data_IF_659206545349
#
_entry.id   IF_659206545349
#
_cell.length_a   1.000
_cell.length_b   1.000
_cell.length_c   1.000
_cell.angle_alpha   90.00
_cell.angle_beta   90.00
_cell.angle_gamma   90.00
#
_symmetry.space_group_name_H-M   'P 1'
#
loop_
_entity.id
_entity.type
_entity.pdbx_description
1 polymer ?
#
# COMPACT_ATOMS: atom_id res chain seq x y z
N UNK A 1 2.06 -70.05 54.18
CA UNK A 1 2.43 -70.06 52.99
C UNK A 1 1.43 -69.82 52.38
N UNK A 2 1.28 -68.87 51.66
CA UNK A 2 -0.06 -67.91 50.51
C UNK A 2 0.82 -66.89 50.23
N UNK A 3 1.36 -67.07 48.70
CA UNK A 3 2.09 -66.34 47.68
C UNK A 3 0.95 -65.49 46.78
N UNK A 4 0.90 -64.36 46.92
CA UNK A 4 0.02 -63.69 46.32
C UNK A 4 0.61 -63.24 45.28
N UNK A 5 0.06 -63.06 44.07
CA UNK A 5 0.44 -62.80 42.74
C UNK A 5 -0.11 -61.43 42.43
N UNK A 6 0.53 -60.56 42.15
CA UNK A 6 0.48 -58.81 42.07
C UNK A 6 0.39 -59.15 40.17
N UNK A 7 -1.03 -58.91 39.80
CA UNK A 7 -0.98 -58.72 38.55
C UNK A 7 -1.05 -56.85 37.76
N UNK A 8 0.03 -56.83 37.17
CA UNK A 8 0.56 -55.67 36.39
C UNK A 8 -0.40 -55.07 34.74
N UNK A 9 -1.00 -54.40 35.05
CA UNK A 9 -2.42 -54.40 34.00
C UNK A 9 -1.70 -53.17 33.13
N UNK A 10 -1.19 -53.47 32.27
CA UNK A 10 -0.54 -52.31 30.78
C UNK A 10 -1.56 -51.48 30.33
N UNK A 11 -1.94 -50.40 30.36
CA UNK A 11 -3.10 -49.58 29.93
C UNK A 11 -1.70 -48.88 28.79
N UNK A 12 -2.26 -49.28 27.73
CA UNK A 12 -1.43 -48.90 26.12
C UNK A 12 -2.27 -48.04 25.91
N UNK A 13 -2.21 -46.57 25.97
CA UNK A 13 -2.82 -45.30 25.77
C UNK A 13 -2.59 -45.16 24.01
N UNK A 14 -3.35 -45.69 23.17
CA UNK A 14 -3.33 -45.26 21.96
C UNK A 14 -3.89 -43.52 21.76
N UNK A 15 -2.40 -43.12 21.19
CA UNK A 15 -2.18 -42.19 21.21
C UNK A 15 -3.30 -41.34 19.92
N UNK A 16 -4.58 -41.30 19.39
CA UNK A 16 -4.69 -40.96 18.32
C UNK A 16 -3.93 -39.32 17.62
N UNK A 17 -3.03 -39.58 16.94
CA UNK A 17 -2.71 -38.50 16.24
C UNK A 17 -3.72 -38.25 15.15
N UNK A 18 -4.24 -36.91 15.64
CA UNK A 18 -5.53 -35.85 14.51
C UNK A 18 -4.58 -34.98 14.11
N UNK A 19 -4.49 -36.32 12.72
CA UNK A 19 -3.64 -35.06 11.40
C UNK A 19 -4.65 -33.85 10.95
N UNK A 20 -4.20 -32.87 11.01
CA UNK A 20 -4.80 -31.60 10.66
C UNK A 20 -4.44 -31.93 9.33
N UNK A 21 -5.61 -32.43 8.80
CA UNK A 21 -5.85 -32.02 7.54
C UNK A 21 -5.76 -30.46 7.27
N UNK A 22 -4.47 -29.91 6.75
CA UNK A 22 -4.34 -28.66 5.94
C UNK A 22 -5.60 -28.46 5.29
N UNK A 23 -6.51 -27.34 5.35
CA UNK A 23 -7.59 -27.17 4.45
C UNK A 23 -6.31 -26.88 3.20
N UNK A 24 -6.24 -27.54 1.96
CA UNK A 24 -6.30 -26.88 0.72
C UNK A 24 -7.08 -26.18 0.40
N UNK A 25 -6.62 -24.54 0.35
CA UNK A 25 -7.58 -24.00 -0.14
C UNK A 25 -8.29 -23.93 -1.23
N UNK A 26 -9.43 -23.89 -1.30
CA UNK A 26 -10.64 -24.21 -2.96
C UNK A 26 -9.48 -23.74 -3.78
N UNK A 27 -9.55 -24.26 -5.05
CA UNK A 27 -8.80 -23.70 -6.53
C UNK A 27 -9.98 -22.28 -6.28
N UNK A 28 -9.09 -21.50 -7.07
CA UNK A 28 -10.06 -19.90 -7.86
C UNK A 28 -10.84 -20.37 -8.44
N UNK A 29 -12.00 -20.16 -8.90
CA UNK A 29 -13.38 -20.09 -9.80
C UNK A 29 -13.05 -19.15 -10.77
N UNK A 30 -12.33 -18.31 -11.28
CA UNK A 30 -11.79 -17.77 -11.89
C UNK A 30 -10.19 -17.37 -11.77
N UNK A 31 -9.81 -16.56 -13.13
CA UNK A 31 -8.67 -15.71 -13.15
C UNK A 31 -8.91 -14.89 -13.05
N UNK A 32 -7.27 -14.31 -11.75
CA UNK A 32 -7.47 -12.59 -11.35
C UNK A 32 -6.20 -11.96 -12.43
N UNK A 33 -6.15 -10.57 -12.51
CA UNK A 33 -5.54 -10.04 -13.50
C UNK A 33 -5.08 -9.05 -12.71
N UNK A 34 -3.94 -8.87 -12.78
CA UNK A 34 -2.72 -8.21 -11.66
C UNK A 34 -1.85 -7.80 -12.38
N UNK A 35 -1.95 -5.84 -12.42
CA UNK A 35 -0.27 -5.08 -13.06
C UNK A 35 0.32 -5.24 -11.66
N UNK A 36 1.61 -5.25 -11.82
CA UNK A 36 2.22 -4.94 -11.23
C UNK A 36 4.09 -3.47 -11.47
N UNK A 37 4.32 -3.38 -11.07
CA UNK A 37 5.14 -2.24 -11.73
C UNK A 37 7.18 -2.32 -11.05
N UNK A 38 7.98 -2.76 -11.83
CA UNK A 38 9.44 -2.81 -11.55
C UNK A 38 10.05 -1.90 -11.71
N UNK A 39 10.31 -0.94 -10.50
CA UNK A 39 11.35 -0.09 -10.47
C UNK A 39 12.56 -0.30 -11.07
N UNK A 40 13.38 -1.41 -10.49
CA UNK A 40 15.02 -1.57 -11.15
C UNK A 40 15.06 -1.53 -12.43
N UNK A 41 14.07 -2.06 -13.43
CA UNK A 41 14.14 -2.81 -14.73
C UNK A 41 13.16 -2.15 -15.40
N UNK A 42 12.29 -1.23 -14.96
CA UNK A 42 11.59 -0.74 -16.31
C UNK A 42 10.94 -1.28 -16.52
N UNK A 43 9.91 -2.34 -16.38
CA UNK A 43 9.06 -3.03 -16.42
C UNK A 43 7.33 -3.33 -15.72
N UNK A 44 6.49 -2.99 -16.61
CA UNK A 44 4.83 -3.39 -16.20
C UNK A 44 4.75 -4.72 -16.85
N UNK A 45 4.58 -5.54 -15.58
CA UNK A 45 3.80 -7.20 -16.06
C UNK A 45 2.63 -7.41 -15.56
N UNK A 46 1.25 -7.97 -16.34
CA UNK A 46 0.03 -8.20 -16.02
C UNK A 46 0.34 -10.14 -15.57
N UNK A 47 0.11 -10.54 -14.47
CA UNK A 47 -0.11 -11.21 -13.67
C UNK A 47 -1.65 -12.14 -13.71
N UNK A 48 -1.34 -13.10 -14.42
CA UNK A 48 -2.66 -14.01 -14.23
C UNK A 48 -2.51 -14.94 -12.90
N UNK A 49 -3.46 -15.21 -12.54
CA UNK A 49 -3.75 -16.52 -11.24
C UNK A 49 -4.78 -16.97 -11.46
N UNK A 50 -4.91 -18.34 -11.50
CA UNK A 50 -6.02 -18.78 -11.59
C UNK A 50 -6.00 -20.67 -11.42
N UNK A 51 -7.05 -21.42 -11.78
CA UNK A 51 -6.99 -23.10 -11.42
C UNK A 51 -5.62 -23.62 -11.88
N UNK A 52 -4.98 -22.83 -13.31
CA UNK A 52 -3.50 -23.43 -13.14
C UNK A 52 -2.57 -22.81 -12.61
N UNK A 53 -2.46 -21.56 -11.52
CA UNK A 53 -1.54 -21.30 -10.59
C UNK A 53 -1.31 -19.60 -11.16
N UNK A 54 -0.22 -19.12 -10.82
CA UNK A 54 0.84 -17.74 -11.60
C UNK A 54 0.85 -17.93 -12.30
N UNK A 55 1.17 -16.98 -13.75
CA UNK A 55 2.51 -16.83 -14.31
C UNK A 55 2.06 -15.44 -14.77
N UNK A 56 2.86 -14.96 -15.29
CA UNK A 56 2.89 -13.61 -16.13
C UNK A 56 2.18 -14.01 -17.45
N UNK A 57 1.53 -13.32 -17.77
CA UNK A 57 0.56 -13.01 -18.67
C UNK A 57 1.70 -12.25 -20.12
N UNK A 58 2.04 -10.75 -19.49
CA UNK A 58 2.82 -10.15 -20.67
C UNK A 58 3.42 -9.39 -19.95
N UNK A 59 4.39 -8.90 -20.23
CA UNK A 59 5.63 -8.26 -19.63
C UNK A 59 5.91 -6.89 -20.75
N UNK A 60 6.58 -5.63 -20.41
CA UNK A 60 7.07 -4.96 -21.38
C UNK A 60 7.66 -3.95 -20.95
N UNK A 61 8.68 -3.64 -21.43
CA UNK A 61 9.60 -2.31 -21.06
C UNK A 61 8.89 -1.20 -20.85
N UNK A 62 8.93 0.26 -20.11
CA UNK A 62 8.53 1.30 -20.24
C UNK A 62 9.58 2.30 -20.72
N UNK A 63 9.09 3.58 -21.74
CA UNK A 63 9.86 4.02 -22.29
C UNK A 63 10.30 3.60 -23.89
N UNK A 64 10.64 5.03 -24.12
CA UNK A 64 11.30 4.92 -25.77
C UNK A 64 12.55 4.93 -25.98
N UNK A 65 13.24 5.77 -25.23
CA UNK A 65 14.67 5.30 -25.17
C UNK A 65 15.28 4.34 -24.36
N UNK A 66 16.22 3.19 -24.55
CA UNK A 66 16.81 2.37 -23.74
C UNK A 66 17.64 2.29 -22.69
N UNK A 67 18.12 3.22 -23.15
CA UNK A 67 19.22 4.01 -21.89
C UNK A 67 18.54 4.68 -21.06
N UNK A 68 17.73 5.28 -21.00
CA UNK A 68 16.88 5.61 -19.73
C UNK A 68 16.36 4.86 -18.95
N UNK A 69 16.31 4.90 -17.80
CA UNK A 69 15.76 4.63 -16.19
C UNK A 69 14.81 5.34 -16.06
N UNK A 70 13.59 4.97 -16.18
CA UNK A 70 12.50 6.11 -15.98
C UNK A 70 11.77 5.31 -13.98
N UNK A 71 12.35 4.88 -13.94
CA UNK A 71 11.71 4.10 -12.18
C UNK A 71 10.37 3.96 -12.27
N UNK A 72 9.27 3.19 -12.86
CA UNK A 72 8.01 2.83 -12.76
C UNK A 72 7.49 2.13 -11.07
N UNK A 73 7.51 3.40 -10.58
CA UNK A 73 7.19 3.07 -9.33
C UNK A 73 5.40 2.91 -8.71
N UNK A 74 4.93 3.55 -9.64
CA UNK A 74 2.88 3.63 -8.57
C UNK A 74 2.14 2.91 -9.72
N UNK A 75 1.44 2.16 -9.82
CA UNK A 75 0.64 1.92 -11.06
C UNK A 75 -0.75 1.76 -10.49
N UNK A 76 -1.78 2.13 -11.57
CA UNK A 76 -2.92 2.18 -10.54
C UNK A 76 -3.84 2.10 -11.73
N UNK A 77 -5.14 0.78 -11.70
CA UNK A 77 -6.01 1.09 -12.75
C UNK A 77 -7.42 1.58 -12.88
N UNK A 78 -7.87 2.14 -14.04
CA UNK A 78 -9.28 3.23 -14.48
C UNK A 78 -9.99 2.72 -13.86
N UNK A 79 -11.06 2.98 -13.01
CA UNK A 79 -12.59 2.06 -12.42
C UNK A 79 -13.23 1.29 -13.63
N UNK A 80 -13.03 2.02 -14.40
CA UNK A 80 -13.93 1.18 -15.83
C UNK A 80 -13.05 0.18 -16.27
N UNK A 81 -11.76 -0.36 -16.20
CA UNK A 81 -10.92 -1.03 -16.31
C UNK A 81 -10.21 -0.78 -17.79
N UNK A 82 -10.35 0.41 -18.52
CA UNK A 82 -9.80 0.58 -19.93
C UNK A 82 -8.50 1.03 -20.03
N UNK A 83 -7.88 1.25 -18.86
CA UNK A 83 -6.63 2.15 -18.81
C UNK A 83 -5.63 1.85 -17.16
N UNK A 84 -4.43 1.72 -17.84
CA UNK A 84 -3.82 1.82 -16.32
C UNK A 84 -3.31 2.88 -16.40
N UNK A 85 -2.28 3.73 -15.36
CA UNK A 85 -1.88 4.55 -14.80
C UNK A 85 -0.36 4.13 -13.90
N UNK A 86 0.72 4.47 -14.81
CA UNK A 86 2.13 4.52 -13.77
C UNK A 86 2.67 5.82 -13.11
N UNK A 87 3.63 5.71 -12.69
CA UNK A 87 4.31 7.23 -12.32
C UNK A 87 6.08 6.89 -12.40
N UNK A 88 6.34 7.71 -12.56
CA UNK A 88 7.74 7.54 -13.13
C UNK A 88 8.96 8.24 -12.22
N UNK A 89 9.70 7.53 -11.29
CA UNK A 89 10.18 8.24 -10.25
C UNK A 89 11.59 8.52 -10.56
N UNK A 90 12.31 8.75 -11.55
CA UNK A 90 14.01 8.85 -12.06
C UNK A 90 14.31 9.61 -12.49
N UNK A 91 13.08 10.97 -12.92
CA UNK A 91 13.43 11.91 -13.87
C UNK A 91 13.89 13.07 -12.92
N UNK A 92 14.17 14.23 -13.74
CA UNK A 92 15.47 15.08 -13.09
C UNK A 92 15.13 16.07 -13.55
N UNK A 93 14.68 17.62 -12.86
CA UNK A 93 13.58 17.62 -11.66
C UNK A 93 12.52 17.08 -11.86
N UNK A 94 11.69 16.80 -12.52
CA UNK A 94 10.40 15.99 -12.59
C UNK A 94 10.02 14.59 -12.68
N UNK A 95 9.54 13.40 -12.21
CA UNK A 95 8.97 13.08 -12.76
C UNK A 95 7.84 12.79 -13.50
N UNK A 96 6.85 11.69 -13.84
CA UNK A 96 5.92 11.64 -14.76
C UNK A 96 4.58 10.77 -14.89
N UNK A 97 3.57 11.09 -14.99
CA UNK A 97 2.64 9.71 -14.65
C UNK A 97 2.22 9.78 -16.26
N UNK A 98 1.94 8.29 -16.79
CA UNK A 98 1.87 7.59 -18.13
C UNK A 98 0.34 7.10 -18.23
N UNK A 99 -0.36 6.85 -19.24
CA UNK A 99 -1.65 5.92 -18.99
C UNK A 99 -1.59 5.68 -20.10
N UNK A 100 -1.90 3.93 -20.04
CA UNK A 100 -1.86 3.13 -21.02
C UNK A 100 -3.17 2.00 -21.22
N UNK A 101 -3.39 1.66 -22.44
CA UNK A 101 -4.40 1.03 -22.20
C UNK A 101 -4.17 -0.17 -21.86
N UNK A 102 -5.20 -1.05 -20.88
CA UNK A 102 -5.28 -2.59 -20.36
C UNK A 102 -4.99 -3.49 -21.10
N UNK A 103 -5.37 -3.00 -22.53
CA UNK A 103 -5.53 -4.18 -23.11
C UNK A 103 -4.47 -4.64 -24.31
N UNK A 104 -3.31 -3.79 -24.63
CA UNK A 104 -2.32 -3.76 -25.28
C UNK A 104 -0.92 -3.36 -24.78
N UNK A 105 -1.35 -2.66 -23.88
CA UNK A 105 -0.11 -1.59 -23.04
C UNK A 105 0.23 -0.51 -24.30
N UNK A 106 -0.79 -0.19 -24.73
CA UNK A 106 -0.55 1.11 -25.98
C UNK A 106 0.15 2.53 -24.94
N UNK A 107 1.00 3.37 -25.07
CA UNK A 107 0.94 4.48 -24.53
C UNK A 107 -0.11 5.45 -25.11
N UNK A 108 -1.26 6.07 -24.22
CA UNK A 108 -2.41 7.24 -24.12
C UNK A 108 -2.02 8.16 -24.70
N UNK A 109 -1.17 8.72 -23.53
CA UNK A 109 -0.72 10.02 -22.86
C UNK A 109 0.32 9.83 -21.71
N UNK A 110 0.86 11.06 -21.21
CA UNK A 110 1.93 11.44 -20.24
C UNK A 110 2.11 12.92 -20.37
N UNK A 111 1.94 13.05 -18.92
CA UNK A 111 2.17 14.53 -18.11
C UNK A 111 3.03 14.43 -17.18
N UNK A 112 3.88 15.87 -17.30
CA UNK A 112 5.16 15.99 -16.23
C UNK A 112 4.60 16.90 -14.64
N UNK A 113 4.82 15.62 -13.60
CA UNK A 113 4.82 15.93 -12.44
C UNK A 113 6.00 16.68 -11.72
N UNK A 114 5.90 16.52 -10.50
CA UNK A 114 6.74 17.27 -9.17
C UNK A 114 7.79 15.73 -9.12
N UNK A 115 8.63 16.37 -8.34
CA UNK A 115 10.34 15.30 -8.26
C UNK A 115 9.34 14.01 -7.83
N UNK A 116 9.69 13.27 -7.74
CA UNK A 116 9.72 11.70 -7.75
C UNK A 116 8.14 11.43 -7.58
N UNK A 117 6.89 11.41 -8.40
CA UNK A 117 5.72 11.08 -7.93
C UNK A 117 6.05 9.53 -7.84
N UNK A 118 5.19 9.27 -6.58
CA UNK A 118 5.53 7.76 -6.15
C UNK A 118 3.94 6.88 -6.18
N UNK A 119 2.64 7.12 -5.19
CA UNK A 119 2.03 6.37 -5.03
C UNK A 119 1.29 7.31 -6.13
N UNK A 120 -0.01 6.48 -6.74
CA UNK A 120 -1.16 7.20 -6.87
C UNK A 120 -2.78 6.04 -6.85
N UNK A 121 -3.80 7.17 -7.14
CA UNK A 121 -4.80 6.07 -6.95
C UNK A 121 -5.66 7.47 -8.04
N UNK A 122 -6.49 6.67 -9.28
CA UNK A 122 -7.99 7.01 -9.58
C UNK A 122 -9.56 7.17 -9.01
N UNK A 123 -9.85 8.28 -9.28
CA UNK A 123 -10.89 8.35 -8.50
C UNK A 123 -12.32 7.87 -8.83
N UNK A 124 -13.04 7.68 -8.07
CA UNK A 124 -14.29 6.14 -8.57
C UNK A 124 -14.65 6.66 -9.70
N UNK A 125 -15.19 7.85 -10.09
CA UNK A 125 -15.93 8.17 -11.09
C UNK A 125 -14.75 8.34 -12.65
N UNK A 126 -13.30 8.07 -12.12
CA UNK A 126 -12.37 8.03 -13.17
C UNK A 126 -11.73 8.91 -13.96
N UNK A 127 -12.66 10.66 -13.23
CA UNK A 127 -12.22 11.91 -13.90
C UNK A 127 -11.00 12.08 -13.45
N UNK A 128 -10.02 11.89 -12.18
CA UNK A 128 -9.15 12.18 -11.74
C UNK A 128 -7.69 11.42 -11.16
N UNK A 129 -6.92 11.63 -11.49
CA UNK A 129 -5.80 10.51 -10.49
C UNK A 129 -4.55 11.52 -9.85
N UNK A 130 -5.31 10.84 -8.83
CA UNK A 130 -4.19 11.69 -7.62
C UNK A 130 -2.91 11.15 -7.60
N UNK A 131 -1.55 12.12 -7.57
CA UNK A 131 -0.43 11.41 -7.41
C UNK A 131 0.33 12.50 -5.99
N UNK A 132 0.91 11.23 -5.35
CA UNK A 132 2.00 12.01 -4.45
C UNK A 132 3.14 11.91 -4.72
N UNK A 133 3.90 13.34 -4.91
CA UNK A 133 5.00 13.76 -5.13
C UNK A 133 5.82 13.36 -4.31
N UNK A 134 6.70 12.51 -3.92
CA UNK A 134 7.73 12.02 -2.73
C UNK A 134 8.65 12.75 -2.44
N UNK A 135 9.35 13.02 -3.44
CA UNK A 135 10.49 14.27 -3.32
C UNK A 135 11.79 13.56 -2.54
N UNK A 136 11.93 11.71 -2.91
CA UNK A 136 13.04 11.34 -2.07
C UNK A 136 14.11 12.13 -2.29
N UNK A 137 14.74 12.39 -3.63
CA UNK A 137 16.08 13.17 -3.54
C UNK A 137 16.07 14.53 -3.58
N UNK A 138 15.16 15.07 -3.28
CA UNK A 138 15.03 16.71 -3.12
C UNK A 138 15.13 17.47 -1.61
N UNK A 139 15.18 18.43 -1.61
CA UNK A 139 15.57 18.99 -0.17
C UNK A 139 13.99 19.13 0.71
N UNK A 140 14.53 18.24 2.37
CA UNK A 140 12.92 18.30 2.80
C UNK A 140 12.21 19.83 2.80
N UNK A 141 12.09 19.64 1.94
CA UNK A 141 10.77 20.94 2.16
C UNK A 141 9.46 20.33 1.49
N UNK A 142 8.45 21.18 1.64
CA UNK A 142 6.78 20.68 1.63
C UNK A 142 6.76 20.30 -0.03
N UNK A 143 5.89 18.86 -0.38
CA UNK A 143 6.22 18.44 -1.49
C UNK A 143 4.39 18.51 -1.84
N UNK A 144 3.91 17.94 -2.57
CA UNK A 144 2.71 17.94 -3.13
C UNK A 144 1.81 16.80 -3.32
N UNK A 145 0.10 16.58 -3.25
CA UNK A 145 -0.29 15.85 -4.15
C UNK A 145 -0.67 16.96 -5.97
N UNK A 146 -0.58 15.61 -6.76
CA UNK A 146 -0.78 16.71 -8.07
C UNK A 146 -2.09 15.96 -8.26
N UNK A 147 -3.19 16.70 -9.03
CA UNK A 147 -4.59 16.33 -9.84
C UNK A 147 -4.19 16.32 -10.75
N UNK A 148 -4.47 14.99 -11.38
CA UNK A 148 -4.55 15.37 -13.00
C UNK A 148 -5.94 14.96 -13.60
N UNK A 149 -6.48 15.76 -14.14
CA UNK A 149 -7.34 15.42 -15.03
C UNK A 149 -7.15 13.83 -16.43
N UNK A 150 -8.04 12.88 -15.97
CA UNK A 150 -7.53 11.75 -16.61
C UNK A 150 -7.88 11.19 -17.99
N UNK A 151 -8.95 12.31 -18.71
CA UNK A 151 -9.05 12.35 -19.98
C UNK A 151 -7.94 12.59 -20.88
N UNK A 152 -7.77 14.15 -20.38
CA UNK A 152 -6.91 14.82 -21.43
C UNK A 152 -5.30 15.21 -20.42
N UNK A 153 -4.92 14.21 -19.80
CA UNK A 153 -3.65 13.93 -18.89
C UNK A 153 -2.97 15.67 -18.94
N UNK A 154 -3.57 16.81 -18.07
CA UNK A 154 -3.41 17.71 -17.57
C UNK A 154 -3.27 17.57 -15.97
N UNK A 155 -2.52 18.33 -15.80
CA UNK A 155 -2.25 18.59 -13.86
C UNK A 155 -3.36 19.76 -13.70
N UNK A 156 -4.38 19.63 -13.13
CA UNK A 156 -5.28 20.64 -13.07
C UNK A 156 -4.48 21.48 -11.77
N UNK A 157 -3.87 21.18 -10.88
CA UNK A 157 -3.57 21.59 -9.43
C UNK A 157 -2.49 20.86 -8.83
N UNK A 158 -1.84 21.41 -8.49
CA UNK A 158 -0.68 20.65 -6.83
C UNK A 158 -1.22 21.16 -5.67
N UNK A 159 -1.47 20.38 -4.69
CA UNK A 159 -1.78 20.36 -3.61
C UNK A 159 -0.98 20.29 -2.72
N UNK A 160 0.01 21.09 -1.57
CA UNK A 160 1.04 21.35 -1.35
C UNK A 160 0.38 20.72 0.38
N UNK A 161 0.71 19.64 0.65
CA UNK A 161 1.02 18.69 1.91
C UNK A 161 1.93 18.69 3.40
N UNK A 162 3.16 17.82 3.20
CA UNK A 162 4.16 17.92 3.93
C UNK A 162 5.58 17.62 3.40
N UNK A 163 6.25 17.72 4.44
CA UNK A 163 7.61 16.96 3.91
C UNK A 163 7.47 15.64 3.50
N UNK A 164 8.29 15.00 2.66
CA UNK A 164 8.39 13.73 2.12
C UNK A 164 6.28 12.66 2.45
N UNK A 165 5.60 13.52 1.17
CA UNK A 165 4.22 12.51 1.39
C UNK A 165 4.71 11.51 0.74
N UNK A 166 3.79 10.14 0.87
CA UNK A 166 3.75 9.30 1.05
C UNK A 166 2.55 8.24 0.14
N UNK A 167 2.30 7.14 1.06
CA UNK A 167 1.57 6.09 0.81
C UNK A 167 0.42 7.09 0.57
N UNK A 168 -0.66 6.80 -0.06
CA UNK A 168 -2.28 7.47 -0.06
C UNK A 168 -2.63 6.50 -0.71
N UNK A 169 -4.47 6.94 -0.22
CA UNK A 169 -5.82 6.40 -0.79
C UNK A 169 -7.07 7.46 -1.11
N UNK A 170 -7.98 7.32 -1.53
CA UNK A 170 -9.13 7.50 -1.77
C UNK A 170 -10.31 7.54 -0.98
N UNK A 171 -11.07 7.99 0.19
CA UNK A 171 -12.30 6.90 0.36
C UNK A 171 -12.97 6.49 -0.80
N UNK A 172 -13.82 5.17 -0.50
CA UNK A 172 -14.67 4.48 -1.55
C UNK A 172 -15.89 5.83 -2.04
N UNK A 173 -15.97 7.17 -1.52
CA UNK A 173 -16.88 8.24 -2.15
C UNK A 173 -15.90 9.22 -3.03
N UNK A 174 -15.26 8.84 -2.74
CA UNK A 174 -13.86 10.10 -3.76
C UNK A 174 -13.92 11.27 -3.18
N UNK A 175 -14.50 11.64 -2.12
CA UNK A 175 -14.85 12.93 -1.25
C UNK A 175 -13.81 13.41 -0.53
N UNK A 176 -12.39 12.67 -0.12
CA UNK A 176 -11.69 13.03 0.70
C UNK A 176 -10.21 11.95 0.61
N UNK A 177 -9.17 12.20 0.21
CA UNK A 177 -7.98 11.64 -0.22
C UNK A 177 -7.01 11.84 1.27
N UNK A 178 -6.60 10.92 1.57
CA UNK A 178 -5.72 10.45 2.55
C UNK A 178 -4.56 10.35 2.00
N UNK A 179 -3.49 11.49 2.89
CA UNK A 179 -1.64 11.12 2.42
C UNK A 179 -1.24 11.23 3.31
N UNK A 180 0.21 10.27 3.60
CA UNK A 180 1.14 10.21 5.12
C UNK A 180 2.08 11.27 4.61
N UNK A 181 2.61 11.62 5.83
CA UNK A 181 3.37 12.71 5.62
C UNK A 181 4.98 12.00 6.36
N UNK A 182 5.99 11.06 5.98
CA UNK A 182 7.04 10.62 6.52
C UNK A 182 8.19 11.12 7.57
N UNK A 183 8.17 12.70 6.99
CA UNK A 183 9.01 13.22 8.10
C UNK A 183 8.61 14.30 8.70
N UNK A 184 6.89 14.12 8.98
CA UNK A 184 6.30 15.10 9.91
C UNK A 184 5.39 14.18 10.72
N UNK A 185 5.47 13.00 10.72
CA UNK A 185 4.63 12.10 11.65
C UNK A 185 3.07 12.34 11.53
N UNK A 186 2.92 12.82 10.61
CA UNK A 186 1.50 13.22 10.02
C UNK A 186 0.63 12.47 9.36
N UNK A 187 -0.76 12.48 9.24
CA UNK A 187 -1.84 12.12 8.46
C UNK A 187 -2.38 13.43 7.77
N UNK A 188 -2.73 13.25 6.33
CA UNK A 188 -3.52 14.56 5.61
C UNK A 188 -4.71 14.42 5.68
N UNK A 189 -5.89 14.89 5.43
CA UNK A 189 -6.89 14.57 4.66
C UNK A 189 -7.02 15.73 3.90
N UNK A 190 -7.30 15.79 2.23
CA UNK A 190 -7.72 16.39 1.71
C UNK A 190 -9.00 16.51 1.45
N UNK A 191 -10.14 17.08 0.92
CA UNK A 191 -10.79 17.66 0.19
C UNK A 191 -10.93 17.82 -1.02
N UNK A 192 -11.67 16.75 -1.58
CA UNK A 192 -10.82 16.53 -2.90
C UNK A 192 -12.60 17.66 -3.88
N UNK A 193 -12.87 18.10 -3.36
CA UNK A 193 -14.08 19.05 -3.57
C UNK A 193 -13.26 20.61 -3.88
N UNK A 194 -12.75 20.55 -2.53
CA UNK A 194 -12.06 22.06 -2.91
C UNK A 194 -10.54 22.32 -3.20
N UNK A 195 -9.72 21.03 -3.22
CA UNK A 195 -8.50 20.46 -3.71
C UNK A 195 -7.89 21.50 -2.41
N UNK A 196 -7.88 20.97 -1.19
CA UNK A 196 -7.41 21.77 -0.29
C UNK A 196 -6.95 20.42 0.70
N UNK A 197 -6.17 20.63 1.71
CA UNK A 197 -5.91 20.41 3.19
C UNK A 197 -6.92 20.38 4.05
N UNK A 198 -7.78 19.90 4.59
CA UNK A 198 -8.98 20.35 5.38
C UNK A 198 -8.41 20.11 6.60
N UNK A 199 -7.66 19.30 7.14
CA UNK A 199 -7.34 18.76 8.36
C UNK A 199 -6.20 17.53 8.36
N UNK A 200 -5.21 17.74 9.60
CA UNK A 200 -4.18 17.10 9.50
C UNK A 200 -4.52 16.15 11.08
N UNK A 201 -3.78 14.97 11.02
CA UNK A 201 -3.71 14.17 12.59
C UNK A 201 -2.40 13.98 12.69
N UNK A 202 -1.41 14.20 13.94
CA UNK A 202 -0.17 13.62 14.29
C UNK A 202 -0.28 12.43 15.03
N UNK A 203 0.60 11.67 14.53
CA UNK A 203 0.99 10.27 14.78
C UNK A 203 2.05 10.25 16.03
N UNK A 204 3.10 11.20 15.99
CA UNK A 204 4.14 10.96 17.31
C UNK A 204 3.36 9.97 18.44
N UNK A 205 3.92 8.99 18.64
CA UNK A 205 3.54 8.59 19.65
C UNK A 205 3.51 9.34 21.25
N UNK A 206 2.48 8.88 21.80
CA UNK A 206 2.21 9.79 22.92
C UNK A 206 1.56 11.51 23.44
N UNK A 207 1.41 11.74 21.70
CA UNK A 207 1.36 13.37 21.20
C UNK A 207 0.53 13.35 19.84
N UNK A 208 -0.53 11.70 19.98
CA UNK A 208 -1.29 11.76 19.27
C UNK A 208 -2.97 12.84 19.18
N UNK A 209 -2.84 14.07 18.30
CA UNK A 209 -4.04 14.67 18.28
C UNK A 209 -4.25 15.08 16.49
N UNK A 210 -5.46 15.37 16.56
CA UNK A 210 -6.14 16.09 15.49
C UNK A 210 -6.26 17.74 15.17
N UNK A 211 -5.77 18.14 14.18
CA UNK A 211 -5.63 19.57 13.42
C UNK A 211 -6.31 19.94 12.81
N UNK A 212 -6.97 21.26 12.49
CA UNK A 212 -7.35 22.01 11.08
C UNK A 212 -6.17 22.43 10.39
N UNK A 213 -6.62 22.17 8.82
CA UNK A 213 -5.84 22.79 7.92
C UNK A 213 -4.15 21.99 7.74
N UNK A 214 -3.29 22.43 6.81
CA UNK A 214 -1.98 21.51 6.08
C UNK A 214 -1.46 21.28 7.66
N UNK A 215 -0.60 20.54 7.80
CA UNK A 215 0.53 20.74 8.78
C UNK A 215 1.02 21.55 8.63
N UNK A 216 2.05 22.56 9.65
CA UNK A 216 3.16 23.33 10.00
C UNK A 216 4.33 22.95 9.33
N UNK A 217 4.84 23.75 8.28
CA UNK A 217 6.46 22.75 8.47
C UNK A 217 7.29 24.49 8.37
N UNK A 218 8.15 24.34 9.48
CA UNK A 218 8.92 24.99 10.14
C UNK A 218 9.48 25.43 8.92
N UNK A 219 9.88 26.96 8.61
CA UNK A 219 10.12 27.45 7.41
C UNK A 219 11.76 27.70 7.96
N UNK A 220 12.85 27.24 7.06
CA UNK A 220 13.92 27.13 7.72
C UNK A 220 14.08 29.10 7.53
N UNK A 221 15.03 29.35 8.41
CA UNK A 221 15.36 30.52 9.61
C UNK A 221 15.82 31.28 7.83
N UNK A 222 15.24 32.12 6.90
CA UNK A 222 15.59 32.63 6.23
C UNK A 222 14.55 34.50 6.71
N UNK A 223 15.19 35.36 7.74
CA UNK A 223 14.29 36.27 7.72
C UNK A 223 12.79 36.78 7.22
N UNK A 224 11.86 36.22 8.74
CA UNK A 224 10.81 36.93 8.47
C UNK A 224 10.62 36.51 10.07
N UNK A 225 10.37 37.80 10.41
CA UNK A 225 9.92 37.70 12.10
C UNK A 225 8.29 38.56 11.95
N UNK A 226 7.45 37.49 11.41
CA UNK A 226 5.83 38.08 11.88
C UNK A 226 5.05 36.88 11.88
N UNK A 227 5.18 35.34 12.18
CA UNK A 227 4.14 34.63 12.46
C UNK A 227 3.84 34.15 13.80
N UNK A 228 4.09 34.53 15.16
CA UNK A 228 3.88 33.54 16.29
C UNK A 228 2.06 33.06 16.10
N UNK A 229 1.98 32.39 15.82
CA UNK A 229 1.23 31.25 15.76
C UNK A 229 1.40 29.96 16.62
N UNK A 230 0.84 30.05 17.71
CA UNK A 230 0.89 28.60 18.88
C UNK A 230 0.29 27.44 17.89
N UNK A 231 1.22 27.10 17.49
CA UNK A 231 1.32 25.31 16.95
C UNK A 231 2.72 24.74 17.25
N UNK A 232 2.32 23.54 17.90
CA UNK A 232 3.62 22.86 17.85
C UNK A 232 4.89 22.73 16.83
N UNK A 233 5.66 23.50 17.23
CA UNK A 233 7.10 22.54 16.27
C UNK A 233 7.23 21.54 15.59
N UNK A 234 7.46 21.53 14.35
CA UNK A 234 7.13 20.15 13.95
C UNK A 234 8.01 19.28 14.31
N UNK A 235 8.00 18.04 14.30
CA UNK A 235 8.94 16.82 15.20
C UNK A 235 10.88 16.91 14.25
N UNK A 236 11.23 17.08 14.81
CA UNK A 236 12.50 16.37 14.41
C UNK A 236 13.24 15.37 13.84
N UNK A 237 13.87 15.09 12.95
CA UNK A 237 14.61 13.66 12.47
C UNK A 237 14.24 12.85 13.62
N UNK A 238 14.70 13.04 14.68
CA UNK A 238 15.12 12.26 15.60
C UNK A 238 14.10 12.21 16.34
N UNK A 239 13.01 12.47 16.81
CA UNK A 239 12.05 12.81 17.42
C UNK A 239 10.75 12.35 16.44
N UNK A 240 10.89 11.57 15.03
CA UNK A 240 9.62 10.81 14.11
C UNK A 240 9.82 9.39 15.35
N UNK A 241 8.36 8.71 15.25
CA UNK A 241 7.99 7.74 16.20
C UNK A 241 7.20 6.73 15.34
N UNK A 242 6.78 6.74 14.41
CA UNK A 242 5.66 6.59 13.38
C UNK A 242 6.47 6.50 11.67
N UNK A 243 7.01 7.23 11.39
CA UNK A 243 7.21 7.44 10.19
C UNK A 243 6.43 6.65 8.95
N UNK A 244 5.23 7.47 8.89
CA UNK A 244 4.03 7.24 8.18
C UNK A 244 4.11 6.80 6.76
N UNK A 245 3.94 5.37 6.40
CA UNK A 245 4.26 4.98 4.65
C UNK A 245 3.31 4.34 4.06
N UNK A 246 2.03 4.54 4.17
CA UNK A 246 0.65 4.26 4.25
C UNK A 246 -0.44 4.60 4.94
N UNK A 247 -1.52 5.52 4.38
CA UNK A 247 -3.05 5.81 4.91
C UNK A 247 -4.36 4.34 3.97
N UNK A 248 -4.80 4.06 4.71
CA UNK A 248 -6.00 2.93 3.72
C UNK A 248 -7.24 3.35 5.16
N UNK A 249 -8.32 4.13 3.99
CA UNK A 249 -9.78 4.51 4.68
C UNK A 249 -10.83 3.00 5.22
N UNK A 250 -10.81 2.44 5.52
CA UNK A 250 -12.57 1.68 5.69
C UNK A 250 -13.24 1.30 4.70
N UNK A 251 -13.76 0.17 4.51
CA UNK A 251 -14.96 0.27 2.99
C UNK A 251 -16.44 1.58 3.35
N UNK A 252 -16.44 1.49 4.88
CA UNK A 252 -17.49 2.43 5.22
C UNK A 252 -16.96 3.71 5.62
N UNK A 253 -15.87 4.27 5.25
CA UNK A 253 -14.94 5.56 5.67
C UNK A 253 -15.18 6.19 7.11
N UNK A 254 -15.78 5.68 7.69
CA UNK A 254 -16.00 5.44 9.03
C UNK A 254 -14.72 5.65 10.10
N UNK A 255 -13.19 5.18 9.12
CA UNK A 255 -11.67 4.94 9.60
C UNK A 255 -11.24 5.01 9.03
N UNK A 256 -9.48 5.60 9.11
CA UNK A 256 -8.32 5.37 8.34
C UNK A 256 -7.38 4.91 9.22
N UNK A 257 -6.78 3.59 8.73
CA UNK A 257 -5.49 3.30 9.13
C UNK A 257 -4.15 3.52 8.58
N UNK A 258 -2.94 3.95 9.65
CA UNK A 258 -1.77 4.68 8.99
C UNK A 258 -0.84 3.32 9.11
N UNK A 259 0.06 3.16 8.65
CA UNK A 259 1.22 2.18 8.56
C UNK A 259 2.22 3.06 9.40
N UNK A 260 2.82 2.75 10.38
CA UNK A 260 3.65 3.14 11.03
C UNK A 260 4.79 2.45 10.92
N UNK A 261 5.61 2.54 9.71
CA UNK A 261 6.67 1.85 9.46
C UNK A 261 7.82 1.66 11.00
N UNK A 262 8.06 2.56 11.19
CA UNK A 262 9.63 2.57 12.37
C UNK A 262 8.71 1.98 13.71
N UNK A 263 7.73 2.47 13.85
CA UNK A 263 7.22 1.61 14.98
C UNK A 263 6.69 -0.02 14.98
N UNK A 264 6.25 -0.15 14.09
CA UNK A 264 5.95 -1.55 13.78
C UNK A 264 4.33 -1.74 14.18
N UNK A 265 3.68 -0.87 13.95
CA UNK A 265 2.41 -0.61 14.10
C UNK A 265 0.97 0.16 13.24
N UNK A 266 0.30 0.20 13.09
CA UNK A 266 -0.67 0.69 12.58
C UNK A 266 -2.04 1.63 13.58
N UNK A 267 -1.68 2.55 13.30
CA UNK A 267 -2.74 3.80 14.04
C UNK A 267 -4.29 3.58 13.19
N UNK A 268 -4.96 3.42 14.05
CA UNK A 268 -6.25 3.45 13.74
C UNK A 268 -7.27 4.71 14.14
N UNK A 269 -7.55 5.55 13.20
CA UNK A 269 -7.80 6.94 13.45
C UNK A 269 -9.89 6.77 13.14
N UNK A 270 -10.50 7.42 13.59
CA UNK A 270 -11.79 7.36 13.61
C UNK A 270 -12.07 8.87 13.30
N UNK A 271 -12.74 8.89 11.59
CA UNK A 271 -12.66 10.35 11.13
C UNK A 271 -13.77 10.98 11.18
N UNK A 272 -14.95 10.61 12.00
CA UNK A 272 -15.49 11.39 12.72
C UNK A 272 -15.18 12.78 13.64
N UNK A 273 -15.01 11.62 14.72
CA UNK A 273 -14.11 12.39 16.35
C UNK A 273 -12.75 13.33 16.04
N UNK A 274 -12.42 12.33 14.46
CA UNK A 274 -10.66 12.69 14.32
C UNK A 274 -9.98 12.81 15.39
N UNK A 275 -9.51 11.60 15.95
CA UNK A 275 -9.31 10.88 17.21
C UNK A 275 -8.63 9.26 17.18
N UNK A 276 -7.52 8.86 17.56
CA UNK A 276 -7.20 8.01 17.41
C UNK A 276 -7.75 7.08 18.49
N UNK A 277 -8.25 5.79 18.08
CA UNK A 277 -8.69 4.88 18.90
C UNK A 277 -8.26 3.80 19.01
N UNK A 278 -6.82 3.06 18.53
CA UNK A 278 -6.18 2.18 18.86
C UNK A 278 -4.75 2.23 18.06
N UNK A 279 -3.80 1.37 18.59
CA UNK A 279 -2.59 0.60 17.65
C UNK A 279 -2.98 -0.66 18.03
N UNK A 280 -2.62 -0.75 16.46
CA UNK A 280 -2.51 -2.63 16.31
C UNK A 280 -1.00 -2.88 16.10
N UNK A 281 -0.67 -3.68 17.17
CA UNK A 281 1.30 -4.09 16.52
C UNK A 281 1.06 -5.16 15.13
N UNK A 282 1.85 -4.86 14.10
CA UNK A 282 2.37 -5.67 13.20
C UNK A 282 3.99 -6.25 13.08
N UNK A 283 3.99 -6.76 11.90
CA UNK A 283 5.49 -7.28 11.92
C UNK A 283 6.10 -5.97 11.11
N UNK A 284 7.47 -6.70 11.81
CA UNK A 284 8.68 -5.61 11.56
C UNK A 284 8.43 -4.55 10.01
N UNK A 285 8.33 -3.16 10.33
CA UNK A 285 8.15 -2.20 9.31
C UNK A 285 7.34 -2.14 8.39
N UNK A 286 5.82 -2.41 9.24
CA UNK A 286 4.44 -2.04 8.37
C UNK A 286 5.00 -1.15 7.36
N UNK A 287 4.44 -1.68 5.82
CA UNK A 287 4.59 -0.46 4.83
C UNK A 287 3.51 -0.07 4.27
N UNK A 288 2.55 -0.88 3.28
CA UNK A 288 1.19 -0.69 2.59
C UNK A 288 0.32 -1.36 3.05
N UNK A 289 -0.78 -0.83 3.03
CA UNK A 289 -2.25 -1.32 3.55
C UNK A 289 -3.20 -1.51 2.37
N UNK A 290 -3.91 -2.89 2.59
CA UNK A 290 -5.37 -2.83 1.73
C UNK A 290 -6.08 -3.74 2.93
N UNK A 291 -7.67 -2.84 2.50
CA UNK A 291 -8.56 -3.27 3.01
C UNK A 291 -9.41 -4.23 2.09
N UNK A 292 -10.24 -5.32 2.84
CA UNK A 292 -11.04 -6.04 2.14
C UNK A 292 -12.49 -5.31 1.91
N UNK A 293 -13.09 -5.23 0.72
CA UNK A 293 -14.44 -3.96 0.56
C UNK A 293 -15.22 -4.54 1.71
N UNK A 294 -15.69 -5.64 1.61
CA UNK A 294 -16.44 -6.36 3.21
C UNK A 294 -16.52 -5.68 4.72
N UNK A 295 -15.32 -5.14 4.75
CA UNK A 295 -14.76 -4.44 5.93
C UNK A 295 -13.92 -5.00 7.13
N UNK A 296 -14.16 -6.48 6.79
CA UNK A 296 -13.12 -7.33 8.01
C UNK A 296 -11.96 -7.32 8.13
N UNK A 297 -11.34 -7.91 6.93
CA UNK A 297 -9.91 -7.73 6.93
C UNK A 297 -8.86 -6.37 6.91
N UNK A 298 -7.75 -6.15 6.95
CA UNK A 298 -6.85 -5.34 6.94
C UNK A 298 -5.79 -6.18 6.59
N UNK A 299 -4.69 -6.29 5.57
CA UNK A 299 -3.63 -6.75 5.28
C UNK A 299 -2.27 -5.56 5.43
N UNK A 300 -1.76 -5.67 5.57
CA UNK A 300 -0.55 -4.86 5.96
C UNK A 300 1.16 -5.57 5.73
N UNK A 301 1.71 -5.36 4.22
CA UNK A 301 3.16 -5.36 4.16
C UNK A 301 4.01 -5.35 5.31
N UNK A 302 4.93 -6.40 5.35
CA UNK A 302 5.83 -5.91 6.66
C UNK A 302 7.46 -5.83 5.77
N UNK A 303 7.89 -4.85 5.65
CA UNK A 303 8.96 -4.33 4.76
C UNK A 303 10.46 -5.31 5.31
N UNK A 304 10.41 -4.57 6.37
CA UNK A 304 11.73 -5.35 6.56
C UNK A 304 11.33 -6.77 7.70
N UNK A 305 10.34 -7.01 7.80
CA UNK A 305 9.82 -8.64 8.53
C UNK A 305 9.37 -9.49 7.57
N UNK A 306 10.05 -8.97 6.47
CA UNK A 306 9.75 -10.42 5.11
C UNK A 306 8.83 -11.01 5.10
N UNK A 307 7.37 -10.39 5.74
CA UNK A 307 6.19 -10.91 5.73
C UNK A 307 4.62 -10.40 5.58
N UNK A 308 3.95 -10.55 5.17
CA UNK A 308 1.97 -10.27 5.62
C UNK A 308 1.44 -10.11 6.91
N UNK A 309 0.85 -9.30 7.33
CA UNK A 309 0.08 -9.33 8.60
C UNK A 309 -1.24 -9.15 7.88
N UNK A 310 -2.16 -10.25 8.46
CA UNK A 310 -3.60 -10.58 7.79
C UNK A 310 -4.00 -10.20 9.53
N UNK A 311 -5.37 -8.93 9.15
CA UNK A 311 -5.85 -8.30 10.72
C UNK A 311 -7.10 -8.10 10.66
N UNK A 312 -7.92 -8.73 11.65
CA UNK A 312 -9.38 -8.58 12.18
C UNK A 312 -9.53 -7.44 12.19
N UNK A 313 -10.20 -6.78 11.44
CA UNK A 313 -10.71 -4.71 11.66
C UNK A 313 -11.34 -4.77 12.80
N UNK A 314 -12.34 -5.32 12.96
CA UNK A 314 -13.33 -5.68 14.51
C UNK A 314 -12.45 -5.40 15.37
N UNK A 315 -11.80 -6.48 16.02
CA UNK A 315 -10.48 -6.52 16.87
C UNK A 315 -9.47 -6.12 16.65
N UNK A 316 -9.32 -5.66 16.19
CA UNK A 316 -7.46 -5.31 15.93
C UNK A 316 -6.45 -6.71 16.04
N UNK A 317 -6.97 -7.45 15.79
CA UNK A 317 -5.83 -8.94 16.23
C UNK A 317 -5.48 -9.12 14.79
N UNK A 318 -4.48 -10.06 14.68
CA UNK A 318 -3.60 -10.13 14.05
C UNK A 318 -3.80 -11.56 13.66
N UNK A 319 -4.76 -11.85 12.60
CA UNK A 319 -5.07 -13.43 12.71
C UNK A 319 -4.00 -14.84 12.25
N UNK A 320 -3.28 -13.73 11.29
CA UNK A 320 -2.15 -14.58 10.52
C UNK A 320 -0.86 -13.82 10.29
N UNK A 321 0.32 -13.66 10.26
CA UNK A 321 1.78 -13.77 9.81
C UNK A 321 2.51 -14.63 8.81
N UNK A 322 2.48 -14.16 7.20
CA UNK A 322 2.41 -15.25 6.41
C UNK A 322 4.02 -14.55 5.67
N UNK A 323 4.63 -15.42 5.72
CA UNK A 323 6.33 -14.81 5.27
C UNK A 323 5.61 -14.85 3.36
N UNK A 324 6.69 -13.93 3.46
CA UNK A 324 6.69 -13.52 1.99
C UNK A 324 8.11 -14.26 0.85
N UNK A 325 7.71 -14.39 -0.42
CA UNK A 325 9.14 -15.23 -0.97
C UNK A 325 10.37 -14.81 -1.04
N UNK A 326 10.04 -13.67 -1.04
CA UNK A 326 11.61 -13.03 -0.81
C UNK A 326 11.32 -12.07 -0.09
N UNK A 327 12.81 -11.09 0.28
CA UNK A 327 12.92 -10.00 1.02
C UNK A 327 12.27 -8.86 0.38
N UNK A 328 11.45 -7.70 1.40
CA UNK A 328 10.97 -6.32 1.32
C UNK A 328 9.88 -6.30 0.48
N UNK A 329 8.90 -7.12 1.30
CA UNK A 329 7.29 -7.06 1.14
C UNK A 329 6.84 -5.16 0.54
N UNK A 330 6.16 -4.61 -0.17
CA UNK A 330 5.69 -3.58 -0.99
C UNK A 330 5.14 -3.43 -1.03
N UNK A 331 4.09 -3.58 -2.05
CA UNK A 331 2.35 -2.91 -2.64
C UNK A 331 1.74 -4.33 -2.36
N UNK A 332 0.22 -4.03 -1.81
CA UNK A 332 -0.67 -5.12 -1.64
C UNK A 332 -1.81 -5.03 -2.59
N UNK A 333 -2.57 -5.06 -3.48
CA UNK A 333 -3.62 -5.01 -4.02
C UNK A 333 -4.96 -6.73 -3.88
N UNK A 334 -6.23 -6.11 -3.23
CA UNK A 334 -7.33 -6.70 -2.91
C UNK A 334 -8.08 -7.33 -3.90
N UNK A 335 -8.26 -8.34 -3.99
CA UNK A 335 -9.16 -8.69 -5.05
C UNK A 335 -10.71 -8.32 -4.91
N UNK A 336 -11.34 -8.00 -5.78
CA UNK A 336 -12.84 -7.36 -5.08
C UNK A 336 -14.18 -8.29 -4.54
N UNK A 337 -13.58 -9.68 -4.88
CA UNK A 337 -14.64 -10.96 -4.19
C UNK A 337 -13.87 -10.86 -2.68
N UNK A 338 -12.77 -10.34 -2.67
CA UNK A 338 -12.24 -10.29 -0.64
C UNK A 338 -11.54 -11.69 -0.65
N UNK A 339 -10.88 -12.20 -1.73
CA UNK A 339 -10.77 -13.60 -1.37
C UNK A 339 -9.20 -13.90 -1.91
N UNK A 340 -8.37 -12.52 -2.23
CA UNK A 340 -7.07 -12.89 -2.61
C UNK A 340 -6.27 -11.68 -2.39
N UNK A 341 -4.81 -11.24 -1.65
CA UNK A 341 -4.11 -10.64 -1.71
C UNK A 341 -3.27 -11.00 -1.97
N UNK A 342 -2.62 -9.50 -3.46
CA UNK A 342 -1.66 -10.06 -4.52
C UNK A 342 -0.71 -9.06 -3.74
N UNK A 343 0.28 -9.47 -3.69
CA UNK A 343 1.88 -8.69 -2.32
C UNK A 343 2.85 -8.70 -3.30
N UNK A 344 3.22 -7.46 -3.82
CA UNK A 344 4.25 -7.54 -4.77
C UNK A 344 5.42 -7.31 -3.79
N UNK A 345 6.96 -7.89 -4.17
CA UNK A 345 7.94 -7.91 -3.62
C UNK A 345 9.57 -7.78 -4.06
N UNK A 346 10.23 -6.41 -3.94
CA UNK A 346 10.96 -6.55 -4.70
C UNK A 346 12.03 -6.72 -4.67
N UNK A 347 12.77 -7.83 -3.80
CA UNK A 347 14.06 -8.35 -3.82
C UNK A 347 14.89 -7.99 -3.16
N UNK A 348 16.42 -8.33 -3.61
CA UNK A 348 17.19 -7.45 -2.94
C UNK A 348 18.38 -7.60 -3.85
N UNK A 349 18.90 -6.39 -3.94
CA UNK A 349 20.31 -6.55 -5.50
C UNK A 349 19.41 -7.12 -6.18
N UNK A 350 20.36 -8.19 -7.60
CA UNK A 350 19.90 -8.05 -8.55
C UNK A 350 18.75 -9.41 -8.11
N UNK A 351 18.55 -9.87 -7.72
CA UNK A 351 17.47 -10.23 -7.25
C UNK A 351 16.27 -10.02 -8.03
N UNK A 352 15.32 -10.77 -9.04
CA UNK A 352 14.27 -10.89 -9.30
C UNK A 352 13.29 -9.85 -8.01
N UNK A 353 12.36 -9.50 -8.81
CA UNK A 353 10.98 -9.34 -7.64
C UNK A 353 9.92 -10.01 -8.00
N UNK A 354 9.24 -10.51 -6.74
CA UNK A 354 8.05 -11.68 -6.49
C UNK A 354 6.39 -11.12 -6.83
N UNK A 355 5.55 -11.33 -6.92
CA UNK A 355 4.17 -11.62 -6.37
C UNK A 355 3.71 -12.73 -5.97
N UNK A 356 3.22 -12.27 -4.46
CA UNK A 356 3.10 -13.29 -3.82
C UNK A 356 1.75 -12.92 -3.98
N UNK A 357 0.54 -14.75 -3.61
CA UNK A 357 -0.96 -14.39 -3.86
C UNK A 357 -1.64 -15.04 -2.26
N UNK A 358 -1.75 -14.56 -1.77
CA UNK A 358 -2.52 -14.65 -0.59
C UNK A 358 -3.86 -15.51 -0.13
N UNK A 359 -4.38 -16.85 -0.08
CA UNK A 359 -6.06 -16.56 0.09
C UNK A 359 -6.09 -16.45 1.92
N UNK A 360 -7.00 -15.18 1.78
CA UNK A 360 -7.19 -14.48 2.93
C UNK A 360 -8.89 -15.16 3.37
N UNK A 361 -9.58 -16.36 2.93
CA UNK A 361 -10.16 -17.30 3.52
C UNK A 361 -8.80 -18.30 4.42
N UNK A 362 -8.27 -18.81 3.56
CA UNK A 362 -7.37 -19.79 4.28
C UNK A 362 -6.17 -19.55 4.59
N UNK A 363 -5.53 -18.15 4.56
CA UNK A 363 -4.82 -17.17 5.42
C UNK A 363 -3.32 -18.17 5.24
N UNK A 364 -3.11 -17.91 4.11
CA UNK A 364 -1.74 -19.08 3.57
C UNK A 364 -1.52 -18.62 1.85
N UNK A 365 -0.08 -18.35 1.74
CA UNK A 365 0.23 -18.00 0.22
C UNK A 365 0.20 -19.30 -0.32
N UNK A 366 -0.81 -19.43 -1.59
CA UNK A 366 -1.19 -19.98 -2.27
C UNK A 366 -0.47 -20.32 -3.43
N UNK A 367 0.20 -19.12 -3.79
CA UNK A 367 1.32 -18.79 -5.27
C UNK A 367 1.87 -17.37 -5.33
N UNK A 368 3.53 -17.92 -5.99
CA UNK A 368 4.28 -16.79 -6.13
C UNK A 368 4.79 -17.08 -7.47
N UNK A 369 5.10 -16.28 -7.93
CA UNK A 369 5.76 -15.96 -9.75
C UNK A 369 6.64 -14.43 -9.63
N UNK A 370 7.58 -14.87 -10.58
CA UNK A 370 8.85 -14.10 -10.36
C UNK A 370 8.25 -12.53 -11.44
N UNK A 371 9.17 -11.62 -11.42
CA UNK A 371 8.45 -10.55 -12.21
C UNK A 371 10.12 -9.49 -12.16
N UNK A 372 9.85 -8.40 -12.91
CA UNK A 372 11.19 -7.49 -12.77
C UNK A 372 11.84 -6.67 -11.32
N UNK A 373 12.51 -6.87 -11.52
CA UNK A 373 13.62 -6.16 -10.24
C UNK A 373 12.75 -4.97 -9.33
N UNK A 374 12.47 -5.15 -8.20
CA UNK A 374 11.89 -3.70 -7.48
C UNK A 374 10.54 -4.14 -7.51
N UNK A 375 9.97 -4.93 -7.56
CA UNK A 375 8.95 -4.48 -7.74
C UNK A 375 7.98 -4.08 -6.64
N UNK A 376 7.50 -3.19 -6.75
CA UNK A 376 6.70 -1.73 -5.79
C UNK A 376 5.32 -1.70 -6.25
N UNK A 377 5.01 -1.28 -6.92
CA UNK A 377 3.50 -0.69 -7.15
C UNK A 377 2.66 -2.16 -8.02
N UNK A 378 1.06 -2.18 -7.23
CA UNK A 378 0.78 -3.22 -8.08
C UNK A 378 -0.93 -2.69 -7.62
N UNK A 379 -1.76 -3.08 -8.46
CA UNK A 379 -3.09 -2.75 -8.47
C UNK A 379 -4.11 -4.25 -9.63
N UNK A 380 -5.22 -3.97 -8.80
CA UNK A 380 -6.00 -5.36 -9.26
C UNK A 380 -6.93 -4.56 -10.42
N UNK A 381 -6.92 -5.16 -12.14
CA UNK A 381 -7.30 -5.60 -12.82
C UNK A 381 -9.07 -5.78 -12.95
N UNK A 382 -8.65 -7.15 -12.80
CA UNK A 382 -10.14 -7.66 -13.23
C UNK A 382 -10.18 -9.41 -12.74
N UNK A 383 -11.41 -9.61 -12.63
CA UNK A 383 -11.39 -11.39 -12.72
C UNK A 383 -12.34 -11.94 -13.80
N UNK A 384 -11.80 -12.41 -14.77
CA UNK A 384 -12.32 -13.55 -15.49
C UNK A 384 -12.61 -14.81 -15.95
N UNK A 385 -13.93 -15.49 -16.08
CA UNK A 385 -13.88 -16.53 -15.71
C UNK A 385 -13.00 -17.27 -16.19
N UNK A 386 -12.64 -19.11 -15.62
CA UNK A 386 -11.87 -19.91 -15.93
C UNK A 386 -12.49 -20.10 -17.39
N UNK A 387 -11.50 -20.77 -18.19
CA UNK A 387 -11.57 -21.78 -19.46
C UNK A 387 -12.27 -22.47 -19.58
#
# INVERSE_FOLDING_TARGET
>A
MRTAWLGLLLVTGAYASVARLGAQGRAPDGEYLVFVASEGNDRIALIRFGPAGAKVERDHRMGINPTELLGPHGIAVSPDGKYYYVTTAHGTPNGALWKFTTARDSLVGRVDLGAFPATLQVSPDGAYVYVVNFNLYGDPVTSSVSVVYADQMVEVTRIPTCVMPHGSRLNALGTKHYSVCMMNDALVEIDTRQFGVSRHFLLTKGKEHGMSGPPTVAARAGHDMAAMSHGSEPPKPGDLTCSPTWAQPSADGAKVFVACNKSNDIVEIDVGSWTMTRRIPTGDGVYNLGATRDGRLLVGTNKRGQSVSVIDIASGKELARISTTRKVASGVAISPDDRYAFVSVEGVGSQPGTVDIIDLVGLQKVASVDVGQQAGGIDFWKIVPAP
#
